data_IF_880533856997
#
_entry.id   IF_880533856997
#
_cell.length_a   1.000
_cell.length_b   1.000
_cell.length_c   1.000
_cell.angle_alpha   90.00
_cell.angle_beta   90.00
_cell.angle_gamma   90.00
#
_symmetry.space_group_name_H-M   'P 1'
#
loop_
_entity.id
_entity.type
_entity.pdbx_description
1 polymer ?
#
# COMPACT_ATOMS: atom_id res chain seq x y z
N UNK A 1 20.39 29.15 -80.08
CA UNK A 1 19.76 28.42 -78.99
C UNK A 1 18.97 28.77 -77.93
N UNK A 2 18.12 29.15 -77.75
CA UNK A 2 17.66 29.96 -76.32
C UNK A 2 17.28 28.82 -75.80
N UNK A 3 17.61 28.86 -74.41
CA UNK A 3 17.65 28.32 -73.39
C UNK A 3 16.34 29.16 -72.49
N UNK A 4 15.51 28.47 -72.47
CA UNK A 4 14.60 29.06 -71.22
C UNK A 4 14.34 28.65 -70.14
N UNK A 5 14.77 29.24 -69.15
CA UNK A 5 15.02 29.48 -67.83
C UNK A 5 13.56 28.86 -66.61
N UNK A 6 13.24 28.12 -66.59
CA UNK A 6 11.63 27.70 -65.68
C UNK A 6 12.24 28.51 -64.53
N UNK A 7 11.33 29.54 -63.55
CA UNK A 7 11.75 29.83 -62.39
C UNK A 7 10.40 29.27 -61.43
N UNK A 8 11.02 28.37 -60.70
CA UNK A 8 10.78 27.34 -59.83
C UNK A 8 9.90 28.18 -58.66
N UNK A 9 8.50 28.62 -57.83
CA UNK A 9 7.67 29.27 -56.59
C UNK A 9 8.60 28.32 -55.46
N UNK A 10 9.09 28.14 -54.71
CA UNK A 10 9.23 27.42 -53.55
C UNK A 10 10.43 28.27 -52.56
N UNK A 11 9.14 28.79 -51.74
CA UNK A 11 9.42 29.15 -50.14
C UNK A 11 9.18 29.44 -49.31
N UNK A 12 7.68 30.05 -49.84
CA UNK A 12 7.29 30.99 -48.23
C UNK A 12 6.32 30.57 -47.57
N UNK A 13 6.04 29.17 -47.77
CA UNK A 13 5.18 27.91 -46.95
C UNK A 13 6.00 27.76 -45.22
N UNK A 14 7.31 27.66 -45.77
CA UNK A 14 8.36 27.09 -44.21
C UNK A 14 8.18 28.02 -43.48
N UNK A 15 8.40 29.36 -43.50
CA UNK A 15 8.31 30.05 -42.69
C UNK A 15 7.45 30.61 -41.49
N UNK A 16 6.25 30.29 -41.74
CA UNK A 16 5.16 30.50 -41.67
C UNK A 16 4.76 29.33 -40.60
N UNK A 17 5.18 28.00 -40.54
CA UNK A 17 5.14 27.08 -39.86
C UNK A 17 6.05 26.87 -38.66
N UNK A 18 7.60 27.94 -38.73
CA UNK A 18 8.27 28.00 -37.46
C UNK A 18 7.79 29.06 -36.66
N UNK A 19 6.47 29.75 -36.97
CA UNK A 19 6.16 30.88 -36.28
C UNK A 19 5.19 30.62 -35.44
N UNK A 20 4.18 29.47 -36.07
CA UNK A 20 2.93 28.84 -34.93
C UNK A 20 3.55 27.50 -34.18
N UNK A 21 4.55 27.06 -34.60
CA UNK A 21 5.52 25.80 -33.71
C UNK A 21 6.04 26.51 -32.39
N UNK A 22 6.60 27.77 -32.67
CA UNK A 22 7.34 28.90 -31.75
C UNK A 22 6.20 29.35 -30.40
N UNK A 23 5.21 29.69 -31.05
CA UNK A 23 3.99 30.65 -30.28
C UNK A 23 3.46 29.17 -29.90
N UNK A 24 3.13 28.16 -30.09
CA UNK A 24 2.53 27.16 -29.67
C UNK A 24 3.18 26.47 -28.33
N UNK A 25 5.03 26.35 -28.30
CA UNK A 25 5.72 25.64 -27.45
C UNK A 25 5.86 26.96 -26.40
N UNK A 26 5.62 28.33 -26.68
CA UNK A 26 5.94 29.55 -25.80
C UNK A 26 4.45 29.64 -24.70
N UNK A 27 3.41 29.08 -25.00
CA UNK A 27 2.06 29.14 -24.81
C UNK A 27 1.83 28.08 -23.38
N UNK A 28 2.30 26.87 -24.33
CA UNK A 28 2.32 25.33 -23.24
C UNK A 28 3.60 25.62 -21.74
N UNK A 29 4.22 26.34 -22.68
CA UNK A 29 5.76 26.73 -21.23
C UNK A 29 5.31 27.96 -20.02
N UNK A 30 4.75 28.76 -20.43
CA UNK A 30 4.21 29.78 -19.92
C UNK A 30 2.78 29.22 -18.97
N UNK A 31 1.83 28.30 -19.44
CA UNK A 31 1.03 27.53 -18.81
C UNK A 31 1.44 26.82 -17.83
N UNK A 32 2.55 25.71 -17.85
CA UNK A 32 3.49 25.07 -17.35
C UNK A 32 4.23 25.91 -16.03
N UNK A 33 4.58 26.97 -16.27
CA UNK A 33 5.42 27.75 -15.32
C UNK A 33 4.53 28.26 -14.38
N UNK A 34 3.33 29.18 -14.96
CA UNK A 34 2.18 29.71 -14.22
C UNK A 34 1.59 28.09 -13.10
N UNK A 35 1.42 27.14 -13.44
CA UNK A 35 0.95 25.80 -12.99
C UNK A 35 2.21 25.84 -12.05
N UNK A 36 3.45 25.65 -11.33
CA UNK A 36 3.90 25.76 -11.21
C UNK A 36 4.48 26.79 -9.71
N UNK A 37 4.83 27.91 -10.28
CA UNK A 37 4.21 29.28 -9.28
C UNK A 37 2.96 29.17 -8.36
N UNK A 38 1.87 28.60 -9.06
CA UNK A 38 0.74 28.86 -8.31
C UNK A 38 0.95 27.57 -6.85
N UNK A 39 1.74 26.78 -7.17
CA UNK A 39 2.22 25.19 -6.11
C UNK A 39 2.84 26.42 -4.74
N UNK A 40 4.06 27.20 -5.56
CA UNK A 40 4.99 27.68 -4.66
C UNK A 40 4.38 28.99 -4.12
N UNK A 41 3.79 29.66 -4.48
CA UNK A 41 2.82 30.76 -3.69
C UNK A 41 2.08 30.13 -2.84
N UNK A 42 1.14 28.95 -3.01
CA UNK A 42 0.30 28.17 -1.82
C UNK A 42 1.06 27.51 -1.04
N UNK A 43 2.38 27.33 -1.01
CA UNK A 43 2.90 26.94 -0.13
C UNK A 43 3.73 28.41 1.06
N UNK A 44 3.95 29.09 0.27
CA UNK A 44 4.37 30.40 0.74
C UNK A 44 3.03 30.82 1.78
N UNK A 45 2.38 30.91 1.43
CA UNK A 45 0.59 30.95 2.45
C UNK A 45 1.02 30.15 3.80
N UNK A 46 1.29 28.86 3.67
CA UNK A 46 0.95 28.05 4.47
C UNK A 46 2.44 28.55 5.55
N UNK A 47 3.36 29.16 5.08
CA UNK A 47 4.75 29.47 5.76
C UNK A 47 4.19 30.13 7.03
N UNK A 48 3.64 31.43 5.83
CA UNK A 48 3.28 32.60 6.85
C UNK A 48 2.13 32.21 7.80
N UNK A 49 1.01 31.76 7.97
CA UNK A 49 0.22 31.26 9.28
C UNK A 49 1.04 30.10 10.28
N UNK A 50 2.11 29.43 9.54
CA UNK A 50 2.98 28.81 10.57
C UNK A 50 3.97 29.90 11.43
N UNK A 51 3.22 30.97 12.14
CA UNK A 51 4.34 31.08 13.08
C UNK A 51 4.50 30.70 14.26
N UNK A 52 3.60 29.40 14.53
CA UNK A 52 3.91 28.24 15.61
C UNK A 52 5.36 27.78 15.46
N UNK A 53 5.97 27.64 16.17
CA UNK A 53 7.82 27.25 16.31
C UNK A 53 7.16 25.69 16.47
N UNK A 54 8.00 25.00 15.02
CA UNK A 54 7.61 23.62 15.16
C UNK A 54 8.10 23.17 16.25
N UNK A 55 6.96 21.87 16.59
CA UNK A 55 7.42 21.19 17.98
C UNK A 55 8.88 20.55 18.03
N UNK A 56 9.42 20.44 19.16
CA UNK A 56 10.91 19.65 19.10
C UNK A 56 10.19 17.69 18.87
N UNK A 57 11.05 17.49 17.93
CA UNK A 57 11.15 16.08 17.49
C UNK A 57 11.09 15.40 18.20
N UNK A 58 11.82 15.34 19.27
CA UNK A 58 11.84 14.79 20.51
C UNK A 58 10.51 14.54 21.06
N UNK A 59 9.36 15.31 21.46
CA UNK A 59 8.23 15.54 21.97
C UNK A 59 7.32 14.21 20.99
N UNK A 60 7.11 15.24 19.81
CA UNK A 60 7.01 14.06 18.35
C UNK A 60 7.34 12.37 18.74
N UNK A 61 8.16 12.23 18.72
CA UNK A 61 8.99 11.21 18.90
C UNK A 61 8.10 10.21 20.09
N UNK A 62 8.26 11.26 21.00
CA UNK A 62 8.08 10.55 22.68
C UNK A 62 6.40 10.04 22.45
N UNK A 63 5.22 10.92 21.40
CA UNK A 63 4.41 10.79 21.77
C UNK A 63 3.97 9.39 20.98
N UNK A 64 4.59 9.09 19.71
CA UNK A 64 4.48 7.88 18.77
C UNK A 64 4.79 6.76 19.56
N UNK A 65 5.69 7.20 19.91
CA UNK A 65 6.28 5.24 20.93
C UNK A 65 5.49 4.97 22.05
N UNK A 66 4.68 6.07 22.58
CA UNK A 66 3.71 6.18 23.51
C UNK A 66 2.41 5.11 23.11
N UNK A 67 2.10 5.03 22.03
CA UNK A 67 0.94 4.48 21.22
C UNK A 67 1.22 2.64 20.97
N UNK A 68 2.57 2.72 21.16
CA UNK A 68 3.11 1.06 21.19
C UNK A 68 2.83 0.74 19.43
N UNK A 69 1.72 0.18 19.27
CA UNK A 69 1.29 -0.18 18.09
C UNK A 69 -0.14 -0.01 17.18
N UNK A 70 0.21 -0.26 16.02
CA UNK A 70 -0.62 0.13 15.02
C UNK A 70 -1.21 -1.26 14.12
N UNK A 71 -2.55 -1.65 14.25
CA UNK A 71 -2.88 -2.57 13.89
C UNK A 71 -3.90 -2.47 12.20
N UNK A 72 -3.22 -3.56 11.51
CA UNK A 72 -4.22 -3.51 10.22
C UNK A 72 -4.49 -5.35 9.90
N UNK A 73 -6.07 -5.11 9.94
CA UNK A 73 -6.70 -6.42 9.94
C UNK A 73 -6.72 -6.64 8.08
N UNK A 74 -6.59 -7.95 7.72
CA UNK A 74 -7.40 -8.64 6.31
C UNK A 74 -7.71 -10.13 6.53
N UNK A 75 -9.02 -9.91 6.23
CA UNK A 75 -9.95 -11.11 6.32
C UNK A 75 -9.24 -11.89 4.88
N UNK A 76 -9.18 -13.17 5.26
CA UNK A 76 -8.85 -14.02 4.17
C UNK A 76 -9.76 -15.77 4.39
N UNK A 77 -9.22 -16.15 3.43
CA UNK A 77 -10.24 -17.55 3.57
C UNK A 77 -9.51 -18.65 3.34
N UNK A 78 -8.99 -19.71 4.59
CA UNK A 78 -7.95 -20.92 4.04
C UNK A 78 -8.68 -21.89 3.73
N UNK A 79 -7.90 -22.64 2.26
CA UNK A 79 -8.49 -23.88 2.00
C UNK A 79 -7.54 -24.78 2.16
N UNK A 80 -7.99 -26.36 2.67
CA UNK A 80 -6.98 -27.76 3.14
C UNK A 80 -8.08 -28.50 2.58
N UNK A 81 -7.20 -29.34 1.94
CA UNK A 81 -7.97 -30.49 1.15
C UNK A 81 -6.96 -31.51 1.99
N UNK A 82 -7.31 -32.53 2.20
CA UNK A 82 -7.17 -34.28 2.16
C UNK A 82 -7.24 -34.69 1.21
N UNK A 83 -6.64 -35.69 0.46
CA UNK A 83 -6.78 -36.66 -0.78
C UNK A 83 -6.45 -38.19 -0.34
N UNK A 84 -6.80 -39.04 -0.63
CA UNK A 84 -6.65 -40.43 -0.41
C UNK A 84 -6.73 -41.03 -1.55
N UNK A 85 -5.82 -41.75 -3.11
CA UNK A 85 -6.50 -42.14 -4.37
C UNK A 85 -6.02 -43.75 -4.15
N UNK A 86 -6.78 -44.40 -4.52
CA UNK A 86 -6.80 -46.00 -4.29
C UNK A 86 -7.34 -46.61 -5.64
N UNK A 87 -7.13 -47.95 -5.61
CA UNK A 87 -8.20 -48.67 -6.62
C UNK A 87 -9.68 -48.94 -6.08
N UNK A 88 -10.06 -48.48 -5.07
CA UNK A 88 -11.40 -48.58 -5.01
C UNK A 88 -12.35 -47.47 -4.78
N UNK A 89 -11.37 -46.30 -6.17
CA UNK A 89 -11.99 -44.71 -5.58
C UNK A 89 -11.23 -44.41 -4.96
N UNK A 90 -10.91 -42.80 -5.15
CA UNK A 90 -10.82 -41.75 -4.12
C UNK A 90 -11.66 -41.27 -3.25
N UNK A 91 -10.94 -40.79 -1.92
CA UNK A 91 -11.76 -39.91 -1.13
C UNK A 91 -11.05 -38.71 -1.06
N UNK A 92 -11.49 -37.14 -1.24
CA UNK A 92 -11.10 -35.94 -1.01
C UNK A 92 -11.98 -35.08 -0.07
N UNK A 93 -11.78 -34.54 0.97
CA UNK A 93 -12.17 -33.72 1.93
C UNK A 93 -11.59 -32.62 1.67
N UNK A 94 -12.39 -31.56 1.73
CA UNK A 94 -12.24 -29.80 2.06
C UNK A 94 -12.69 -29.22 2.70
N UNK A 95 -11.73 -28.29 3.34
CA UNK A 95 -12.71 -27.44 4.20
C UNK A 95 -11.99 -26.00 3.87
N UNK A 96 -12.89 -25.12 4.18
CA UNK A 96 -12.65 -23.35 3.73
C UNK A 96 -12.98 -23.30 4.90
N UNK A 97 -12.42 -22.26 5.69
CA UNK A 97 -12.20 -21.56 7.08
C UNK A 97 -12.03 -20.57 6.91
N UNK A 98 -12.77 -19.11 6.83
CA UNK A 98 -12.32 -17.78 7.03
C UNK A 98 -11.14 -17.52 8.57
N UNK A 99 -10.34 -17.03 8.05
CA UNK A 99 -9.39 -16.45 8.62
C UNK A 99 -8.99 -14.87 8.48
N UNK A 100 -8.87 -14.41 9.87
CA UNK A 100 -8.38 -13.17 10.44
C UNK A 100 -6.88 -13.27 10.42
N UNK A 101 -6.17 -12.19 9.57
CA UNK A 101 -4.50 -12.50 9.47
C UNK A 101 -4.71 -10.52 10.51
N UNK A 102 -4.10 -10.35 11.52
CA UNK A 102 -3.61 -9.43 12.07
C UNK A 102 -2.41 -9.05 11.92
N UNK A 103 -1.97 -7.79 11.13
CA UNK A 103 -0.40 -7.17 10.92
C UNK A 103 -0.42 -5.45 12.20
N UNK A 104 0.65 -5.63 11.95
CA UNK A 104 0.62 -4.27 12.78
C UNK A 104 2.53 -3.60 12.58
N UNK A 105 2.78 -3.07 13.20
CA UNK A 105 3.57 -1.92 13.27
C UNK A 105 4.42 -1.72 14.40
N UNK A 106 5.16 -1.70 15.01
CA UNK A 106 5.86 -1.62 16.42
C UNK A 106 6.31 -0.45 16.26
N UNK A 107 5.99 0.60 17.44
CA UNK A 107 6.36 2.30 17.02
C UNK A 107 6.94 2.23 18.15
N UNK A 108 6.97 1.30 18.85
CA UNK A 108 8.18 1.30 20.54
C UNK A 108 9.19 1.48 20.38
N UNK A 109 9.77 0.82 19.44
CA UNK A 109 10.90 0.45 18.92
C UNK A 109 11.41 1.97 17.35
N UNK A 110 10.86 2.61 17.12
CA UNK A 110 11.36 3.89 16.58
C UNK A 110 12.01 4.71 16.79
N UNK A 111 13.30 4.97 16.37
CA UNK A 111 14.32 5.47 16.36
C UNK A 111 13.73 6.97 16.35
N UNK A 112 14.67 7.90 17.05
CA UNK A 112 14.32 9.56 16.63
C UNK A 112 14.44 9.84 15.18
N UNK A 113 15.89 9.52 14.70
CA UNK A 113 15.84 10.09 13.24
C UNK A 113 15.42 9.25 12.30
N UNK A 114 14.28 8.16 12.56
CA UNK A 114 13.08 8.03 11.94
C UNK A 114 11.88 9.31 11.55
N UNK A 115 12.37 10.27 12.39
CA UNK A 115 11.29 11.49 12.38
C UNK A 115 12.13 12.20 11.66
N UNK A 116 12.00 13.42 10.48
CA UNK A 116 12.45 14.25 10.15
C UNK A 116 11.49 15.13 9.86
N UNK A 117 11.58 16.73 10.53
CA UNK A 117 11.14 18.00 9.93
C UNK A 117 11.96 18.33 8.59
N UNK A 118 11.37 18.98 7.54
CA UNK A 118 11.61 19.42 6.96
C UNK A 118 10.64 20.66 6.42
N UNK A 119 11.62 21.99 6.88
CA UNK A 119 11.30 23.26 7.08
C UNK A 119 11.02 23.62 5.27
N UNK A 120 11.48 23.29 4.47
CA UNK A 120 11.25 23.74 3.28
C UNK A 120 9.46 23.35 2.82
N UNK A 121 9.02 22.49 3.20
CA UNK A 121 7.82 21.95 3.10
C UNK A 121 6.67 22.25 4.19
N UNK A 122 6.97 22.71 5.08
CA UNK A 122 6.91 22.73 6.60
C UNK A 122 5.83 20.80 6.72
N UNK A 123 6.68 20.23 6.31
CA UNK A 123 6.17 18.82 6.76
C UNK A 123 7.19 17.58 7.79
N UNK A 124 6.53 16.97 8.07
CA UNK A 124 7.02 15.91 9.31
C UNK A 124 7.31 14.49 8.00
N UNK A 125 8.28 14.09 7.51
CA UNK A 125 8.98 12.73 7.28
C UNK A 125 8.76 11.92 7.97
N UNK A 126 8.25 10.84 8.61
CA UNK A 126 8.07 9.87 9.69
C UNK A 126 8.23 8.54 9.01
N UNK A 127 9.77 7.94 8.94
CA UNK A 127 9.75 6.74 8.78
C UNK A 127 9.24 5.24 9.50
N UNK A 128 8.75 4.45 9.66
CA UNK A 128 7.89 3.35 10.09
C UNK A 128 8.24 1.87 9.39
N UNK A 129 8.59 1.00 10.93
CA UNK A 129 8.98 0.04 10.15
C UNK A 129 7.54 -1.06 9.29
N UNK A 130 8.21 -2.22 8.65
CA UNK A 130 7.36 -2.67 7.62
C UNK A 130 6.32 -3.46 8.76
N UNK A 131 4.93 -3.84 8.59
CA UNK A 131 3.86 -4.20 9.20
C UNK A 131 4.20 -5.52 9.00
N UNK A 132 4.35 -6.43 10.28
CA UNK A 132 4.61 -7.90 10.66
C UNK A 132 3.45 -8.51 11.24
N UNK A 133 3.28 -9.51 10.76
CA UNK A 133 2.08 -10.38 11.02
C UNK A 133 2.00 -10.60 12.65
N UNK A 134 1.18 -10.49 13.23
CA UNK A 134 0.97 -10.19 14.80
C UNK A 134 0.38 -11.50 15.37
N UNK A 135 -0.83 -11.79 14.50
CA UNK A 135 -1.41 -12.70 14.67
C UNK A 135 -2.35 -13.42 13.81
N UNK A 136 -3.09 -14.73 13.98
CA UNK A 136 -3.75 -15.41 13.16
C UNK A 136 -5.12 -15.87 13.38
N UNK A 137 -5.86 -15.11 13.47
CA UNK A 137 -7.55 -15.90 13.95
C UNK A 137 -8.28 -16.71 12.86
N UNK A 138 -9.08 -18.25 13.72
CA UNK A 138 -9.44 -19.02 12.55
C UNK A 138 -10.38 -19.35 13.12
N UNK A 139 -11.71 -18.59 11.93
CA UNK A 139 -13.19 -19.13 12.28
C UNK A 139 -14.03 -20.58 12.62
N UNK A 140 -13.68 -21.10 12.94
CA UNK A 140 -14.20 -22.57 12.55
C UNK A 140 -15.24 -22.87 13.01
N UNK A 141 -16.52 -22.34 13.37
CA UNK A 141 -17.68 -22.10 13.67
C UNK A 141 -18.49 -21.71 11.54
N UNK A 142 -17.74 -20.89 10.86
CA UNK A 142 -18.21 -20.32 9.81
C UNK A 142 -17.34 -21.61 8.43
N UNK A 143 -17.10 -22.77 9.16
CA UNK A 143 -16.62 -23.09 8.12
C UNK A 143 -17.45 -24.23 6.90
N UNK A 144 -16.98 -23.97 6.05
CA UNK A 144 -17.26 -24.45 4.52
C UNK A 144 -16.52 -26.12 4.27
N UNK A 145 -17.47 -27.23 4.30
CA UNK A 145 -17.01 -28.37 3.92
C UNK A 145 -17.50 -29.08 2.62
N UNK A 146 -16.72 -29.88 2.44
CA UNK A 146 -16.90 -30.19 1.04
C UNK A 146 -16.19 -32.00 1.04
N UNK A 147 -16.95 -32.98 1.04
CA UNK A 147 -16.30 -34.29 1.04
C UNK A 147 -16.85 -35.44 -0.65
N UNK A 148 -16.21 -35.61 -0.87
CA UNK A 148 -16.34 -36.48 -2.45
C UNK A 148 -15.43 -37.68 -2.25
N UNK A 149 -16.52 -39.45 -2.35
CA UNK A 149 -16.23 -40.11 -2.60
C UNK A 149 -16.30 -40.93 -3.57
N UNK A 150 -15.60 -42.01 -3.85
CA UNK A 150 -15.62 -43.25 -4.95
C UNK A 150 -16.35 -44.01 -4.47
N UNK A 151 -16.97 -44.57 -5.30
CA UNK A 151 -17.89 -45.99 -5.66
C UNK A 151 -18.31 -46.66 -4.31
N UNK A 152 -16.91 -46.97 -4.12
CA UNK A 152 -16.43 -48.69 -3.57
C UNK A 152 -16.06 -47.92 -1.61
N UNK A 153 -15.91 -46.40 -1.42
CA UNK A 153 -16.27 -46.20 -0.28
C UNK A 153 -16.77 -45.34 0.27
N UNK A 154 -17.31 -45.50 1.65
CA UNK A 154 -18.17 -45.32 2.13
C UNK A 154 -18.05 -43.79 2.84
N UNK A 155 -18.82 -42.58 2.43
CA UNK A 155 -18.48 -41.73 3.09
C UNK A 155 -18.70 -41.56 4.77
N UNK A 156 -19.41 -42.34 5.73
CA UNK A 156 -19.22 -42.25 7.00
C UNK A 156 -18.20 -42.45 7.78
N UNK A 157 -17.06 -43.45 7.09
CA UNK A 157 -15.84 -43.50 7.45
C UNK A 157 -14.96 -43.14 6.82
N UNK A 158 -14.69 -43.08 5.57
CA UNK A 158 -13.64 -42.26 4.61
C UNK A 158 -13.44 -40.50 5.02
N UNK A 159 -14.79 -40.56 4.53
CA UNK A 159 -15.29 -39.15 4.33
C UNK A 159 -14.78 -38.11 5.65
N UNK A 160 -15.45 -38.56 7.02
CA UNK A 160 -15.07 -38.34 8.27
C UNK A 160 -13.56 -38.26 8.29
N UNK A 161 -12.85 -39.34 8.42
CA UNK A 161 -11.72 -39.57 8.57
C UNK A 161 -10.91 -38.23 7.81
N UNK A 162 -10.80 -37.89 6.63
CA UNK A 162 -10.42 -37.18 5.73
C UNK A 162 -10.70 -35.80 6.20
N UNK A 163 -12.01 -35.39 6.29
CA UNK A 163 -12.51 -34.35 6.81
C UNK A 163 -11.79 -34.09 8.14
N UNK A 164 -11.66 -34.78 9.31
CA UNK A 164 -10.75 -34.41 10.08
C UNK A 164 -9.19 -34.48 10.18
N UNK A 165 -9.09 -35.11 9.14
CA UNK A 165 -7.65 -34.57 8.52
C UNK A 165 -7.30 -33.10 8.31
N UNK A 166 -8.15 -32.78 7.43
CA UNK A 166 -8.36 -31.60 6.91
C UNK A 166 -8.82 -30.37 7.68
N UNK A 167 -9.79 -30.73 8.31
CA UNK A 167 -9.66 -29.47 9.77
C UNK A 167 -8.48 -29.66 10.89
N UNK A 168 -7.49 -30.49 11.04
CA UNK A 168 -6.10 -30.89 11.82
C UNK A 168 -5.27 -29.93 11.28
N UNK A 169 -5.49 -29.65 9.86
CA UNK A 169 -3.92 -28.33 9.40
C UNK A 169 -4.65 -27.29 9.12
N UNK A 170 -5.73 -27.21 9.14
CA UNK A 170 -6.38 -25.31 8.79
C UNK A 170 -5.79 -24.87 9.83
N UNK A 171 -5.34 -25.09 11.29
CA UNK A 171 -4.73 -23.82 11.84
C UNK A 171 -2.78 -23.45 11.68
N UNK A 172 -2.26 -24.66 11.09
CA UNK A 172 -0.87 -24.68 10.27
C UNK A 172 -0.78 -24.04 9.24
N UNK A 173 -2.08 -23.93 8.37
CA UNK A 173 -2.36 -23.34 6.51
C UNK A 173 -2.22 -22.20 7.28
N UNK A 174 -3.22 -21.70 8.12
CA UNK A 174 -3.34 -20.27 8.11
C UNK A 174 -1.90 -19.63 8.82
N UNK A 175 -1.64 -20.14 9.67
CA UNK A 175 -0.13 -19.75 10.22
C UNK A 175 1.12 -19.66 8.92
N UNK A 176 0.88 -20.59 8.02
CA UNK A 176 2.13 -20.46 6.90
C UNK A 176 1.24 -19.62 5.90
N UNK A 177 0.11 -18.90 6.19
CA UNK A 177 -0.49 -18.03 4.78
C UNK A 177 0.28 -17.06 4.81
N UNK A 178 0.89 -16.69 3.23
CA UNK A 178 1.66 -15.52 3.01
C UNK A 178 0.79 -14.77 2.77
N UNK A 179 0.36 -13.10 2.71
CA UNK A 179 -0.29 -12.22 1.84
C UNK A 179 0.23 -11.97 0.26
N UNK A 180 -0.92 -11.92 -0.37
CA UNK A 180 -0.68 -11.83 -1.84
C UNK A 180 -0.11 -10.60 -1.82
N UNK A 181 1.09 -10.36 -2.98
CA UNK A 181 1.18 -8.93 -3.36
C UNK A 181 0.21 -7.61 -3.20
N UNK A 182 -1.04 -7.43 -3.49
CA UNK A 182 -2.05 -6.50 -3.50
C UNK A 182 -2.61 -6.69 -2.40
N UNK A 183 -2.97 -7.80 -1.61
CA UNK A 183 -2.76 -7.41 -0.02
C UNK A 183 -1.80 -6.91 0.94
N UNK A 184 -1.22 -7.19 0.28
CA UNK A 184 0.54 -6.41 1.55
C UNK A 184 0.38 -5.05 0.91
N UNK A 185 0.01 -4.66 -0.22
CA UNK A 185 0.14 -2.85 -0.58
C UNK A 185 -0.80 -2.60 0.54
N UNK A 186 -2.31 -3.25 0.23
CA UNK A 186 -3.31 -2.66 1.16
C UNK A 186 -2.97 -2.51 2.80
N UNK A 187 -2.41 -3.75 3.20
CA UNK A 187 -1.48 -3.52 4.70
C UNK A 187 -0.94 -1.96 4.76
N UNK A 188 0.29 -2.11 3.84
CA UNK A 188 1.27 -0.88 3.84
C UNK A 188 0.20 0.31 3.81
N UNK A 189 -0.52 0.73 3.04
CA UNK A 189 -1.67 1.95 2.66
C UNK A 189 -2.18 2.32 3.80
N UNK A 190 -2.85 1.51 3.94
CA UNK A 190 -3.35 1.46 5.91
C UNK A 190 -2.67 1.63 6.94
N UNK A 191 -1.79 1.20 6.42
CA UNK A 191 -0.54 1.17 7.52
C UNK A 191 -0.28 2.93 7.73
N UNK A 192 0.37 3.20 6.86
CA UNK A 192 0.30 5.10 6.23
C UNK A 192 -0.91 5.91 6.42
N UNK A 193 -1.78 5.21 6.28
CA UNK A 193 -2.64 6.18 6.54
C UNK A 193 -3.01 6.43 7.80
N UNK A 194 -3.42 5.13 8.98
CA UNK A 194 -3.70 5.25 10.32
C UNK A 194 -2.10 5.87 10.75
N UNK A 195 -0.78 5.68 10.75
CA UNK A 195 -0.03 6.58 11.49
C UNK A 195 -0.16 7.78 11.25
N UNK A 196 -0.51 8.28 9.58
CA UNK A 196 -0.48 9.32 9.26
C UNK A 196 -1.74 10.28 10.14
N UNK A 197 -2.96 9.54 10.27
CA UNK A 197 -3.52 10.71 11.14
C UNK A 197 -3.52 10.68 12.41
N UNK A 198 -2.65 9.82 12.71
CA UNK A 198 -2.00 9.72 14.22
C UNK A 198 -1.36 10.97 14.75
N UNK A 199 -0.21 10.95 13.32
CA UNK A 199 0.65 12.42 13.21
C UNK A 199 0.10 13.66 13.35
N UNK A 200 -0.51 13.58 12.06
CA UNK A 200 -1.94 14.70 12.13
C UNK A 200 -2.10 14.95 13.35
N UNK A 201 -2.57 14.11 14.26
CA UNK A 201 -3.11 14.75 15.69
C UNK A 201 -2.52 15.23 16.86
N UNK A 202 -1.12 14.38 16.81
CA UNK A 202 -0.05 14.81 17.30
C UNK A 202 -0.08 16.07 16.98
N UNK A 203 0.20 16.29 16.38
CA UNK A 203 1.53 17.97 15.55
C UNK A 203 -0.06 19.19 15.63
N UNK A 204 -1.14 18.16 15.26
CA UNK A 204 -2.15 19.25 15.04
C UNK A 204 -3.05 19.86 16.26
N UNK A 205 -3.13 19.09 17.17
CA UNK A 205 -3.28 19.59 18.54
C UNK A 205 -2.96 20.93 19.06
N UNK A 206 -1.82 21.70 18.73
CA UNK A 206 -1.32 22.82 18.32
C UNK A 206 -1.72 23.85 17.28
N UNK A 207 -2.40 23.85 16.82
CA UNK A 207 -2.64 24.81 15.77
C UNK A 207 -2.21 25.02 14.04
N UNK A 208 -1.26 24.39 14.42
CA UNK A 208 0.18 24.48 12.44
C UNK A 208 -0.91 23.30 12.05
N UNK A 209 -1.24 23.09 11.12
CA UNK A 209 -1.51 22.05 10.09
C UNK A 209 -0.28 21.48 8.96
N UNK A 210 0.08 20.93 10.05
CA UNK A 210 1.42 20.63 9.09
C UNK A 210 1.36 19.24 8.74
N UNK A 211 1.95 18.71 7.37
CA UNK A 211 2.12 18.15 6.21
C UNK A 211 2.79 16.67 6.95
N UNK A 212 1.72 15.61 6.58
CA UNK A 212 2.96 14.62 7.10
C UNK A 212 3.09 13.75 6.13
N UNK A 213 4.62 13.39 5.61
CA UNK A 213 5.04 11.59 5.02
C UNK A 213 5.00 10.72 6.11
N UNK A 214 4.50 10.01 5.70
CA UNK A 214 4.95 8.41 6.24
C UNK A 214 5.55 7.52 5.34
N UNK A 215 6.87 6.96 5.52
CA UNK A 215 7.34 6.30 4.57
C UNK A 215 7.57 5.45 5.61
N UNK A 216 6.80 3.75 4.75
CA UNK A 216 7.86 2.52 5.20
C UNK A 216 8.86 2.12 4.85
N UNK A 217 9.77 1.20 5.85
CA UNK A 217 10.82 1.04 5.54
C UNK A 217 11.07 -0.08 4.47
N UNK A 218 11.63 -0.41 3.43
CA UNK A 218 12.10 -1.28 2.30
C UNK A 218 13.10 -1.60 3.09
N UNK A 219 12.90 -3.02 3.90
CA UNK A 219 13.70 -3.69 4.10
C UNK A 219 14.58 -4.13 2.99
N UNK A 220 15.92 -3.64 2.80
CA UNK A 220 16.41 -4.34 1.82
C UNK A 220 16.80 -5.62 2.37
N UNK A 221 16.37 -6.93 1.04
CA UNK A 221 15.97 -8.25 1.06
C UNK A 221 17.68 -8.23 1.28
N UNK A 222 18.38 -8.73 2.01
CA UNK A 222 19.57 -10.03 2.00
C UNK A 222 19.59 -10.95 1.41
#
# INVERSE_FOLDING_TARGET
MSATAAHSPRSVGALAGWVLAACAFGGVLAWYLRRIEDRVVAQAWVDERSEAAPRPIAEVASAIRRLQLVTVEIHSVVEVESRDDSWRGGATAKVRVPVKLLYGTDLSQMKIDAISFSPLTGAYVVRVPRPSRIATEVFGTSEETEVQVGWARLRSRAGEFHLGQARKHVSDQARRMVLSPEDARKVADATREQVGKLMTSIVGATGAQALVDVRIDEEETP
#
